data_IF_518356735288
#
_entry.id   IF_518356735288
#
_cell.length_a   1.000
_cell.length_b   1.000
_cell.length_c   1.000
_cell.angle_alpha   90.00
_cell.angle_beta   90.00
_cell.angle_gamma   90.00
#
_symmetry.space_group_name_H-M   'P 1'
#
loop_
_entity.id
_entity.type
_entity.pdbx_description
1 polymer ?
#
# COMPACT_ATOMS: atom_id res chain seq x y z
N UNK A 1 8.50 4.16 -9.87
CA UNK A 1 8.72 4.81 -8.60
C UNK A 1 9.74 4.90 -9.00
N UNK A 2 10.11 6.58 -8.42
CA UNK A 2 12.08 6.75 -8.18
C UNK A 2 12.05 6.05 -6.66
N UNK A 3 13.63 5.37 -6.66
CA UNK A 3 14.46 4.73 -5.36
C UNK A 3 13.81 5.66 -3.96
N UNK A 4 14.05 6.81 -4.08
CA UNK A 4 13.50 7.37 -2.75
C UNK A 4 12.19 7.49 -2.01
N UNK A 5 11.18 7.94 -3.24
CA UNK A 5 9.60 7.60 -3.07
C UNK A 5 9.43 6.10 -2.93
N UNK A 6 10.00 5.27 -3.56
CA UNK A 6 9.81 3.94 -3.06
C UNK A 6 9.91 3.47 -1.64
N UNK A 7 10.90 4.17 -1.50
CA UNK A 7 11.57 3.71 0.50
C UNK A 7 10.31 4.83 0.75
N UNK A 8 9.83 5.63 1.09
CA UNK A 8 9.35 6.23 1.95
C UNK A 8 7.80 5.62 1.89
N UNK A 9 7.36 5.57 0.80
CA UNK A 9 6.51 4.43 0.09
C UNK A 9 6.25 3.23 1.42
N UNK A 10 7.74 2.36 1.43
CA UNK A 10 7.91 1.48 1.65
C UNK A 10 7.65 1.36 3.52
N UNK A 11 8.31 2.63 3.85
CA UNK A 11 8.51 2.95 5.02
C UNK A 11 7.30 2.94 5.84
N UNK A 12 6.36 3.37 5.34
CA UNK A 12 4.89 3.83 5.60
C UNK A 12 4.36 2.85 5.39
N UNK A 13 4.02 1.53 4.89
CA UNK A 13 3.49 0.24 4.63
C UNK A 13 4.27 -0.85 5.72
N UNK A 14 5.14 -0.29 6.31
CA UNK A 14 5.68 -1.75 7.47
C UNK A 14 5.44 -0.95 8.33
N UNK A 15 4.68 0.36 8.64
CA UNK A 15 3.81 0.74 9.62
C UNK A 15 2.60 0.55 9.88
N UNK A 16 1.92 -0.20 8.64
CA UNK A 16 0.95 -0.54 8.73
C UNK A 16 0.73 -2.15 8.36
N UNK A 17 1.60 -2.83 8.79
CA UNK A 17 1.50 -3.97 8.32
C UNK A 17 1.16 -4.77 9.70
N UNK A 18 1.47 -4.55 10.96
CA UNK A 18 0.91 -5.05 11.88
C UNK A 18 -0.98 -4.91 12.47
N UNK A 19 -1.09 -3.95 11.56
CA UNK A 19 -2.78 -3.89 11.86
C UNK A 19 -3.72 -4.66 10.40
N UNK A 20 -3.19 -5.13 10.16
CA UNK A 20 -4.25 -6.15 8.96
C UNK A 20 -3.75 -7.61 9.08
N UNK A 21 -4.69 -8.24 8.64
CA UNK A 21 -4.92 -9.78 9.10
C UNK A 21 -3.96 -10.83 8.50
N UNK A 22 -3.23 -10.53 7.14
CA UNK A 22 -2.57 -11.56 6.54
C UNK A 22 -1.14 -10.67 6.26
N UNK A 23 -0.19 -9.93 7.54
CA UNK A 23 0.91 -9.32 6.77
C UNK A 23 1.86 -9.52 6.16
N UNK A 24 2.24 -10.84 5.85
CA UNK A 24 3.48 -11.29 4.71
C UNK A 24 2.62 -11.48 3.52
N UNK A 25 1.18 -11.95 3.41
CA UNK A 25 0.41 -12.03 2.04
C UNK A 25 0.68 -10.39 1.57
N UNK A 26 -0.02 -9.60 2.11
CA UNK A 26 0.05 -7.67 1.83
C UNK A 26 1.28 -7.43 1.74
N UNK A 27 2.52 -7.68 2.00
CA UNK A 27 3.66 -7.55 2.19
C UNK A 27 4.02 -7.93 0.86
N UNK A 28 3.80 -9.05 0.41
CA UNK A 28 4.49 -9.42 -0.77
C UNK A 28 3.26 -9.06 -1.97
N UNK A 29 2.32 -8.50 -1.91
CA UNK A 29 0.97 -8.26 -2.93
C UNK A 29 1.26 -6.93 -3.06
N UNK A 30 1.63 -5.71 -2.06
CA UNK A 30 1.92 -4.23 -2.01
C UNK A 30 4.17 -4.16 -2.65
N UNK A 31 4.72 -5.20 -2.71
CA UNK A 31 5.54 -5.03 -2.91
C UNK A 31 5.86 -4.75 -4.35
N UNK A 32 5.18 -5.74 -4.99
CA UNK A 32 4.42 -6.00 -6.25
C UNK A 32 4.23 -4.77 -6.87
N UNK A 33 3.01 -4.15 -6.56
CA UNK A 33 2.62 -3.20 -6.53
C UNK A 33 3.02 -1.99 -6.75
N UNK A 34 3.93 -1.28 -5.60
CA UNK A 34 4.90 -0.47 -5.65
C UNK A 34 6.24 -0.34 -6.92
N UNK A 35 6.54 -1.78 -7.67
CA UNK A 35 7.50 -2.08 -8.44
C UNK A 35 6.51 -1.74 -9.69
N UNK A 36 5.59 -1.83 -9.55
CA UNK A 36 4.26 -1.94 -10.97
C UNK A 36 4.28 -0.12 -11.17
N UNK A 37 4.16 0.58 -9.91
CA UNK A 37 3.71 1.53 -9.78
C UNK A 37 4.89 3.09 -9.69
N UNK A 38 3.89 4.16 -11.25
CA UNK A 38 5.09 5.06 -11.68
C UNK A 38 5.11 6.21 -10.54
N UNK A 39 4.24 6.31 -9.74
CA UNK A 39 4.14 7.29 -8.58
C UNK A 39 3.22 6.36 -7.17
N UNK A 40 3.37 7.38 -6.35
CA UNK A 40 2.17 6.93 -5.15
C UNK A 40 0.40 7.19 -5.49
N UNK A 41 0.55 7.64 -6.47
CA UNK A 41 -1.10 7.78 -6.62
C UNK A 41 -1.98 6.99 -7.39
N UNK A 42 -1.12 6.64 -8.52
CA UNK A 42 -0.93 5.01 -9.09
C UNK A 42 -0.68 4.23 -8.59
N UNK A 43 -0.10 3.75 -7.61
CA UNK A 43 0.17 2.65 -6.35
C UNK A 43 -1.69 2.86 -5.40
N UNK A 44 -2.19 3.99 -5.16
CA UNK A 44 -3.50 3.87 -4.48
C UNK A 44 -4.53 3.28 -4.98
N UNK A 45 -4.57 3.66 -6.39
CA UNK A 45 -5.86 3.60 -7.26
C UNK A 45 -5.34 1.60 -7.58
N UNK A 46 -4.34 1.29 -8.01
CA UNK A 46 -4.23 -0.19 -7.93
C UNK A 46 -4.78 -1.05 -6.54
N UNK A 47 -4.08 -0.31 -5.40
CA UNK A 47 -4.67 -0.55 -3.73
C UNK A 47 -6.43 -0.95 -3.82
N UNK A 48 -6.71 0.63 -4.79
CA UNK A 48 -8.17 0.71 -3.99
C UNK A 48 -9.36 -0.44 -4.84
N UNK A 49 -8.46 -0.35 -6.26
CA UNK A 49 -8.91 -1.84 -7.64
C UNK A 49 -8.93 -3.48 -6.95
N UNK A 50 -7.94 -3.42 -5.70
CA UNK A 50 -7.71 -4.87 -5.23
C UNK A 50 -8.81 -5.32 -4.73
N UNK A 51 -9.57 -6.63 -5.33
CA UNK A 51 -10.17 -7.15 -4.58
C UNK A 51 -9.44 -8.33 -4.51
N UNK A 52 -9.57 -9.19 -3.40
CA UNK A 52 -8.79 -10.60 -3.34
C UNK A 52 -10.28 -11.10 -3.37
N UNK A 53 -10.56 -12.31 -4.65
CA UNK A 53 -11.15 -12.64 -4.79
C UNK A 53 -11.52 -14.37 -4.03
N UNK A 54 -9.96 -14.58 -2.86
CA UNK A 54 -10.32 -15.72 -2.13
C UNK A 54 -10.48 -14.72 -1.01
N UNK A 55 -11.36 -13.36 -0.53
CA UNK A 55 -10.84 -13.27 0.76
C UNK A 55 -10.28 -12.93 1.88
N UNK A 56 -8.69 -13.37 1.60
CA UNK A 56 -7.70 -13.45 2.66
C UNK A 56 -6.72 -12.09 2.63
N UNK A 57 -7.43 -11.04 1.78
CA UNK A 57 -6.81 -9.48 1.80
C UNK A 57 -8.37 -8.85 2.50
N UNK A 58 -8.47 -8.21 3.43
CA UNK A 58 -9.81 -7.91 3.85
C UNK A 58 -10.05 -6.38 3.08
N UNK A 59 -11.18 -6.06 2.88
CA UNK A 59 -11.18 -4.66 2.46
C UNK A 59 -11.02 -3.62 3.63
N UNK A 60 -10.94 -4.02 4.68
CA UNK A 60 -10.24 -3.20 5.68
C UNK A 60 -8.90 -3.24 5.69
N UNK A 61 -7.99 -3.86 5.59
CA UNK A 61 -6.81 -3.51 5.43
C UNK A 61 -6.39 -3.29 4.32
N UNK A 62 -6.75 -3.00 2.94
CA UNK A 62 -6.56 -2.25 1.97
C UNK A 62 -6.70 -1.17 2.30
N UNK A 63 -7.78 -0.41 3.20
CA UNK A 63 -8.14 0.70 3.46
C UNK A 63 -7.13 1.14 4.66
N UNK A 64 -6.75 0.60 5.40
CA UNK A 64 -5.29 1.24 6.18
C UNK A 64 -4.62 1.54 5.83
N UNK A 65 -3.87 0.89 4.46
CA UNK A 65 -2.33 0.89 3.61
C UNK A 65 -3.12 2.67 2.71
N UNK A 66 -4.72 2.68 2.30
CA UNK A 66 -4.74 3.48 1.53
C UNK A 66 -4.41 4.32 2.36
N UNK A 67 -5.37 4.47 3.52
CA UNK A 67 -5.44 6.08 4.60
C UNK A 67 -4.16 6.61 4.82
N UNK A 68 -3.04 5.67 5.18
CA UNK A 68 -1.66 6.13 5.64
C UNK A 68 -0.83 6.44 4.32
N UNK A 69 -1.28 5.76 3.20
CA UNK A 69 -0.65 6.77 1.57
C UNK A 69 -1.04 8.04 1.05
N UNK A 70 -2.29 7.97 1.63
CA UNK A 70 -2.75 8.98 1.65
C UNK A 70 -2.50 10.23 2.29
N UNK A 71 -2.23 10.33 3.51
CA UNK A 71 -1.70 11.01 4.59
C UNK A 71 -0.10 11.34 4.30
N UNK A 72 0.71 10.51 3.74
CA UNK A 72 1.82 11.09 3.06
C UNK A 72 2.01 11.36 1.93
N UNK A 73 0.81 11.82 1.27
CA UNK A 73 1.23 12.51 0.02
C UNK A 73 0.71 13.96 0.89
N UNK A 74 -0.55 14.19 1.94
CA UNK A 74 -1.19 15.67 2.18
C UNK A 74 0.67 16.17 3.39
N UNK A 75 1.36 15.51 3.37
CA UNK A 75 2.79 16.25 4.57
C UNK A 75 3.41 16.72 3.60
N UNK A 76 3.70 16.39 2.11
CA UNK A 76 4.73 16.96 1.38
C UNK A 76 3.90 18.74 0.39
N UNK A 77 3.09 18.92 0.49
CA UNK A 77 2.38 20.00 0.84
C UNK A 77 2.13 21.19 1.63
#
# INVERSE_FOLDING_TARGET
MKSEEAKEVWDCIIEVLPYVYEPNRMKAELSKLIHESSDIKELIEKIKGRTDEQGVIKRTDLQIVVNRLEKLIRNYK
#
